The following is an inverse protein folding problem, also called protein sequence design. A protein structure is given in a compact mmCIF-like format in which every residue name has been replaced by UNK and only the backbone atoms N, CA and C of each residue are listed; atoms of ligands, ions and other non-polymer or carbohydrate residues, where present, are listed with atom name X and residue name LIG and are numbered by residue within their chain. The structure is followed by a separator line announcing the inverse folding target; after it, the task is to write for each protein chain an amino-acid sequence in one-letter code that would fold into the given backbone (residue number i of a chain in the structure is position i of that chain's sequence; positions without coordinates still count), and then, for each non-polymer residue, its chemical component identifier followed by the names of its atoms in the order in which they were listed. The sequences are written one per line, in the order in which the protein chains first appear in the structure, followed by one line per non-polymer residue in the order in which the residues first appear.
data_IF_638517210958
#
_entry.id   IF_638517210958
#
_cell.length_a   1.000
_cell.length_b   1.000
_cell.length_c   1.000
_cell.angle_alpha   90.00
_cell.angle_beta   90.00
_cell.angle_gamma   90.00
#
_symmetry.space_group_name_H-M   'P 1'
#
loop_
_entity.id
_entity.type
_entity.pdbx_description
1 polymer ?
#
# COMPACT_ATOMS: atom_id res chain seq x y z
N UNK A 1 -3.76 -26.48 -9.78
CA UNK A 1 -2.85 -25.26 -9.84
C UNK A 1 -2.21 -25.09 -11.35
N UNK A 2 -2.23 -24.56 -12.33
CA UNK A 2 -1.45 -24.56 -13.54
C UNK A 2 -0.77 -23.33 -13.42
N UNK A 3 0.74 -23.31 -12.90
CA UNK A 3 1.60 -21.87 -12.88
C UNK A 3 2.18 -21.80 -14.44
N UNK A 4 1.57 -20.75 -15.08
CA UNK A 4 1.42 -20.50 -16.72
C UNK A 4 3.13 -19.51 -16.51
N UNK A 5 3.53 -20.16 -17.56
CA UNK A 5 4.96 -18.83 -17.36
C UNK A 5 4.59 -17.80 -18.29
N UNK A 6 5.55 -17.13 -18.28
CA UNK A 6 5.53 -15.51 -18.84
C UNK A 6 5.88 -15.75 -20.25
N UNK A 7 5.25 -15.44 -21.46
CA UNK A 7 5.51 -14.97 -22.78
C UNK A 7 7.27 -14.31 -22.68
N UNK A 8 7.85 -15.18 -23.43
CA UNK A 8 9.01 -14.84 -24.22
C UNK A 8 9.43 -13.86 -25.07
N UNK A 9 9.77 -13.05 -25.53
CA UNK A 9 9.92 -12.34 -26.93
C UNK A 9 10.56 -13.37 -28.30
N UNK A 10 11.28 -14.07 -27.43
CA UNK A 10 12.36 -15.31 -28.68
C UNK A 10 10.68 -15.88 -29.59
N UNK A 11 9.82 -15.73 -29.60
CA UNK A 11 9.12 -16.41 -30.17
C UNK A 11 8.37 -15.62 -31.45
N UNK A 12 9.22 -15.48 -32.28
CA UNK A 12 9.16 -14.47 -33.73
C UNK A 12 7.81 -14.10 -34.00
N UNK A 13 7.39 -15.63 -34.22
CA UNK A 13 6.09 -16.04 -35.26
C UNK A 13 4.28 -15.87 -33.99
N UNK A 14 4.78 -15.80 -33.03
CA UNK A 14 3.30 -15.70 -32.21
C UNK A 14 3.14 -13.79 -31.93
N UNK A 15 1.82 -13.83 -31.79
CA UNK A 15 1.74 -12.62 -30.92
C UNK A 15 1.19 -12.91 -29.31
N UNK A 16 1.10 -11.81 -28.64
CA UNK A 16 0.81 -12.68 -27.41
C UNK A 16 -0.53 -12.30 -27.13
N UNK A 17 -1.08 -12.87 -26.36
CA UNK A 17 -2.65 -12.95 -25.91
C UNK A 17 -3.29 -11.57 -25.33
N UNK A 18 -4.83 -11.68 -25.42
CA UNK A 18 -4.94 -10.77 -24.51
C UNK A 18 -6.53 -11.17 -23.79
N UNK A 19 -6.50 -10.49 -23.19
CA UNK A 19 -7.09 -10.20 -21.65
C UNK A 19 -8.60 -10.96 -22.23
N UNK A 20 -9.62 -11.77 -21.66
CA UNK A 20 -11.25 -11.85 -21.78
C UNK A 20 -12.01 -10.87 -21.00
N UNK A 21 -12.96 -10.42 -22.33
CA UNK A 21 -13.79 -9.63 -22.01
C UNK A 21 -14.34 -9.21 -20.31
N UNK A 22 -14.48 -8.26 -20.10
CA UNK A 22 -14.83 -8.14 -18.72
C UNK A 22 -13.65 -7.80 -17.77
N UNK A 23 -12.15 -7.63 -18.03
CA UNK A 23 -11.35 -8.08 -17.17
C UNK A 23 -11.44 -7.33 -16.31
N UNK A 24 -11.49 -6.27 -17.23
CA UNK A 24 -10.97 -4.25 -16.30
C UNK A 24 -12.39 -4.62 -15.07
N UNK A 25 -13.88 -4.78 -15.89
CA UNK A 25 -14.76 -4.41 -14.67
C UNK A 25 -14.16 -5.86 -13.29
N UNK A 26 -14.00 -6.97 -13.66
CA UNK A 26 -13.40 -7.62 -12.35
C UNK A 26 -12.27 -7.27 -11.59
N UNK A 27 -11.22 -6.48 -11.96
CA UNK A 27 -10.52 -5.49 -11.77
C UNK A 27 -10.61 -4.44 -10.45
N UNK A 28 -11.39 -3.89 -11.48
CA UNK A 28 -11.74 -2.59 -10.59
C UNK A 28 -12.96 -3.29 -9.11
N UNK A 29 -13.69 -4.25 -9.42
CA UNK A 29 -14.26 -4.83 -8.20
C UNK A 29 -13.19 -5.35 -7.63
N UNK A 30 -11.82 -5.87 -7.61
CA UNK A 30 -11.12 -6.42 -6.47
C UNK A 30 -10.45 -5.17 -5.95
N UNK A 31 -10.29 -4.42 -6.68
CA UNK A 31 -9.89 -3.18 -6.20
C UNK A 31 -10.72 -2.38 -4.88
N UNK A 32 -11.67 -1.95 -5.39
CA UNK A 32 -12.94 -1.53 -4.50
C UNK A 32 -13.03 -2.63 -3.40
N UNK A 33 -13.03 -3.95 -3.20
CA UNK A 33 -13.50 -4.75 -2.18
C UNK A 33 -11.75 -4.90 -1.27
N UNK A 34 -10.79 -4.71 -1.66
CA UNK A 34 -9.01 -4.44 -1.37
C UNK A 34 -9.05 -2.86 -0.35
N UNK A 35 -9.86 -2.04 -1.10
CA UNK A 35 -9.97 -0.66 -0.37
C UNK A 35 -10.47 -0.71 0.79
N UNK A 36 -11.85 -1.35 1.04
CA UNK A 36 -12.67 -1.56 1.85
C UNK A 36 -11.96 -2.53 2.79
N UNK A 37 -11.26 -3.50 2.30
CA UNK A 37 -10.70 -4.09 3.23
C UNK A 37 -9.60 -3.65 4.26
N UNK A 38 -9.18 -2.66 3.62
CA UNK A 38 -7.81 -1.76 4.24
C UNK A 38 -8.62 -0.58 5.24
N UNK A 39 -9.75 0.05 5.03
CA UNK A 39 -10.20 1.11 5.48
C UNK A 39 -10.84 0.41 6.99
N UNK A 40 -11.30 -0.91 6.67
CA UNK A 40 -11.93 -1.46 8.24
C UNK A 40 -10.84 -2.39 8.65
N UNK A 41 -9.57 -2.60 7.97
CA UNK A 41 -8.40 -3.47 8.93
C UNK A 41 -9.12 -4.54 8.98
N UNK A 42 -9.86 -5.50 7.52
CA UNK A 42 -9.89 -6.72 7.47
C UNK A 42 -8.68 -7.96 7.71
N UNK A 43 -8.73 -8.62 8.31
CA UNK A 43 -7.60 -9.72 7.71
C UNK A 43 -8.15 -11.35 7.71
N UNK A 44 -7.46 -12.30 7.56
CA UNK A 44 -8.21 -13.42 7.05
C UNK A 44 -8.62 -14.16 8.44
N UNK A 45 -7.90 -13.74 9.83
CA UNK A 45 -8.73 -13.81 11.05
C UNK A 45 -9.80 -13.70 11.16
N UNK A 46 -10.21 -12.63 10.76
CA UNK A 46 -11.77 -12.12 10.64
C UNK A 46 -12.63 -12.85 10.31
N UNK A 47 -12.62 -13.77 8.97
CA UNK A 47 -13.33 -14.44 8.52
C UNK A 47 -14.10 -15.92 9.47
N UNK A 48 -15.37 -15.86 9.42
CA UNK A 48 -15.99 -16.67 10.57
C UNK A 48 -16.12 -17.94 9.59
N UNK A 49 -16.78 -17.88 8.24
CA UNK A 49 -17.16 -18.30 7.13
C UNK A 49 -16.74 -18.09 5.37
N UNK A 50 -16.58 -18.95 4.62
CA UNK A 50 -16.53 -19.14 3.48
C UNK A 50 -18.13 -18.85 3.08
N UNK A 51 -18.06 -17.47 2.55
CA UNK A 51 -19.87 -17.16 2.30
C UNK A 51 -19.84 -17.50 0.14
N UNK A 52 -20.71 -18.71 -0.05
CA UNK A 52 -20.66 -18.31 -2.03
C UNK A 52 -21.41 -17.01 -2.42
N UNK A 53 -20.72 -16.02 -3.28
CA UNK A 53 -20.93 -14.72 -3.45
C UNK A 53 -22.01 -15.19 -4.96
N UNK A 54 -23.34 -14.49 -5.20
CA UNK A 54 -24.13 -14.21 -5.92
C UNK A 54 -23.13 -12.64 -6.86
N UNK A 55 -23.46 -13.19 -7.69
CA UNK A 55 -22.20 -12.53 -9.06
C UNK A 55 -23.36 -11.33 -9.33
N UNK A 56 -25.06 -11.89 -9.71
CA UNK A 56 -25.86 -10.60 -9.23
C UNK A 56 -26.03 -9.66 -8.69
N UNK A 57 -25.92 -9.56 -6.95
CA UNK A 57 -26.08 -8.85 -5.74
C UNK A 57 -24.61 -8.04 -5.62
N UNK A 58 -23.52 -8.94 -6.23
CA UNK A 58 -22.37 -8.75 -5.80
C UNK A 58 -22.20 -7.08 -5.94
N UNK A 59 -22.39 -6.41 -7.01
CA UNK A 59 -22.11 -5.10 -7.94
C UNK A 59 -23.24 -3.64 -6.74
N UNK A 60 -24.77 -4.87 -6.24
CA UNK A 60 -25.18 -3.69 -5.52
C UNK A 60 -24.58 -3.68 -4.10
N UNK A 61 -24.47 -4.57 -3.45
CA UNK A 61 -23.67 -4.54 -2.35
C UNK A 61 -22.36 -4.12 -1.98
N UNK A 62 -21.65 -4.18 -2.83
CA UNK A 62 -20.36 -3.79 -2.87
C UNK A 62 -20.52 -2.14 -2.45
N UNK A 63 -21.40 -1.30 -3.87
CA UNK A 63 -21.70 -0.16 -4.09
C UNK A 63 -22.33 0.73 -2.54
N UNK A 64 -22.96 -0.28 -1.91
CA UNK A 64 -23.62 0.34 -0.61
C UNK A 64 -22.73 0.34 0.30
N UNK A 65 -22.04 -0.75 0.38
CA UNK A 65 -20.86 -0.82 1.51
C UNK A 65 -20.25 0.06 1.40
N UNK A 66 -19.43 0.57 0.40
CA UNK A 66 -18.59 1.26 -0.26
C UNK A 66 -18.82 2.71 -0.03
N UNK A 67 -20.55 3.13 0.16
CA UNK A 67 -21.21 4.51 0.03
C UNK A 67 -20.90 4.46 2.03
N UNK A 68 -21.18 3.59 2.52
CA UNK A 68 -21.43 3.49 3.68
C UNK A 68 -19.87 3.50 4.46
N UNK A 69 -18.75 2.78 4.12
CA UNK A 69 -17.77 2.74 5.12
C UNK A 69 -16.87 4.24 4.57
N UNK A 70 -17.17 4.47 3.00
CA UNK A 70 -16.49 5.81 3.11
C UNK A 70 -17.03 7.06 3.70
N UNK A 71 -17.97 7.07 3.86
CA UNK A 71 -19.11 8.57 3.88
C UNK A 71 -17.97 8.21 6.05
N UNK A 72 -18.34 7.18 6.70
CA UNK A 72 -17.59 6.98 7.94
C UNK A 72 -16.42 7.60 8.12
N UNK A 73 -15.39 6.68 7.10
CA UNK A 73 -13.79 6.72 6.62
C UNK A 73 -13.66 8.36 6.66
N UNK A 74 -14.36 9.09 5.53
CA UNK A 74 -14.31 10.89 5.78
C UNK A 74 -14.39 11.55 6.83
N UNK A 75 -15.68 11.19 7.53
CA UNK A 75 -15.35 11.60 8.89
C UNK A 75 -14.80 11.69 9.87
N UNK A 76 -14.32 10.45 9.90
CA UNK A 76 -12.93 9.99 10.80
C UNK A 76 -12.12 10.84 10.91
N UNK A 77 -11.72 10.98 9.24
CA UNK A 77 -10.40 11.52 8.98
C UNK A 77 -10.75 13.08 8.99
N UNK A 78 -11.97 13.92 9.38
CA UNK A 78 -12.18 15.16 9.49
C UNK A 78 -12.24 15.53 11.16
N UNK A 79 -12.75 14.50 11.84
CA UNK A 79 -12.83 14.50 13.15
C UNK A 79 -11.18 14.54 13.29
N UNK A 80 -10.51 13.96 13.50
CA UNK A 80 -9.36 14.04 13.77
C UNK A 80 -8.15 15.07 13.16
N UNK A 81 -8.36 15.41 12.43
CA UNK A 81 -7.86 16.59 12.18
C UNK A 81 -8.14 17.75 12.88
N UNK A 82 -9.61 17.68 13.28
CA UNK A 82 -9.97 19.03 13.89
C UNK A 82 -9.49 18.74 15.34
N UNK A 83 -9.60 17.69 15.79
CA UNK A 83 -9.11 17.40 17.43
C UNK A 83 -7.43 17.59 16.84
N UNK A 84 -6.94 17.58 16.23
CA UNK A 84 -5.22 18.14 15.79
C UNK A 84 -5.47 19.04 15.92
N UNK A 85 -5.97 19.62 15.19
CA UNK A 85 -6.01 21.67 15.36
C UNK A 85 -6.29 22.08 16.47
N UNK A 86 -7.04 21.49 17.36
CA UNK A 86 -7.18 21.78 18.82
C UNK A 86 -6.35 21.92 19.87
N UNK A 87 -5.50 20.34 19.48
CA UNK A 87 -4.57 20.46 19.94
C UNK A 87 -3.47 21.28 20.05
N UNK A 88 -3.21 21.42 18.99
CA UNK A 88 -2.11 22.56 18.29
C UNK A 88 -2.16 24.25 19.15
N UNK A 89 -3.73 24.48 18.93
CA UNK A 89 -4.61 25.50 19.65
C UNK A 89 -4.23 25.40 21.48
N UNK A 90 -4.61 24.55 21.79
CA UNK A 90 -4.11 24.60 22.87
C UNK A 90 -2.94 24.86 23.53
N UNK A 91 -1.69 24.20 22.82
CA UNK A 91 -0.36 23.81 23.20
C UNK A 91 0.02 25.40 22.73
N UNK A 92 -0.53 26.29 21.63
CA UNK A 92 0.10 27.44 21.34
C UNK A 92 -0.50 28.55 22.70
N UNK A 93 -1.53 28.31 23.95
CA UNK A 93 -2.67 29.04 24.43
C UNK A 93 -1.72 28.64 26.24
N UNK A 94 -1.43 27.49 26.13
CA UNK A 94 -1.26 26.86 27.55
C UNK A 94 -0.04 27.53 27.77
N UNK A 95 1.09 28.52 27.35
CA UNK A 95 2.21 29.12 28.46
C UNK A 95 1.75 30.52 28.97
N UNK A 96 0.90 30.64 28.42
CA UNK A 96 -0.08 31.99 28.95
C UNK A 96 -0.80 31.71 29.68
N UNK A 97 -1.87 30.41 29.80
CA UNK A 97 -2.68 30.33 31.35
C UNK A 97 -1.36 30.20 32.73
N UNK A 98 -0.44 30.12 32.79
CA UNK A 98 0.62 29.59 33.48
C UNK A 98 1.00 31.46 34.54
N UNK A 99 0.54 32.07 33.55
CA UNK A 99 0.78 33.62 33.43
C UNK A 99 -0.06 34.18 34.70
N UNK A 100 -1.30 34.17 34.72
CA UNK A 100 -2.57 34.27 35.19
C UNK A 100 -3.46 35.92 34.67
N UNK A 101 -2.43 36.31 33.54
CA UNK A 101 -2.87 37.25 33.04
C UNK A 101 -4.23 37.27 31.60
N UNK A 102 -4.76 38.16 31.65
CA UNK A 102 -5.92 38.00 30.22
C UNK A 102 -4.99 38.43 29.00
N UNK A 103 -5.38 37.67 27.94
CA UNK A 103 -4.50 37.79 26.76
C UNK A 103 -4.53 39.46 26.31
N UNK A 104 -6.06 39.78 26.40
CA UNK A 104 -6.28 41.21 26.13
C UNK A 104 -4.77 42.01 26.68
N UNK A 105 -4.29 41.95 27.86
CA UNK A 105 -3.24 42.58 28.78
C UNK A 105 -1.76 42.32 27.51
N UNK A 106 -1.92 41.45 26.89
CA UNK A 106 -0.42 41.19 26.02
C UNK A 106 -0.04 41.73 25.06
N UNK A 107 -1.28 42.70 24.56
CA UNK A 107 -1.08 43.43 23.29
C UNK A 107 -1.93 44.69 23.27
N UNK A 108 -1.67 45.70 22.64
CA UNK A 108 -2.48 46.83 22.17
C UNK A 108 -2.18 47.99 22.69
N UNK A 109 -1.17 47.89 23.06
CA UNK A 109 -0.38 49.03 23.97
C UNK A 109 0.58 50.52 22.64
N UNK A 110 0.40 51.38 23.07
CA UNK A 110 1.51 52.28 21.91
C UNK A 110 2.35 52.77 22.57
N UNK A 111 2.54 52.65 24.16
CA UNK A 111 4.11 52.97 24.46
C UNK A 111 4.77 52.03 24.99
N UNK A 112 4.40 50.73 24.99
CA UNK A 112 4.63 49.70 25.64
C UNK A 112 4.85 48.55 25.05
N UNK A 113 6.30 48.04 24.52
CA UNK A 113 6.56 46.64 23.98
C UNK A 113 6.24 45.82 24.51
N UNK A 114 5.51 44.48 24.33
CA UNK A 114 5.52 43.31 25.14
C UNK A 114 5.95 42.38 24.35
N UNK A 115 6.85 41.18 25.17
CA UNK A 115 7.29 40.54 24.74
C UNK A 115 7.05 38.98 25.50
N UNK A 116 6.37 37.89 24.86
CA UNK A 116 6.04 36.84 25.78
C UNK A 116 7.21 35.62 25.16
N UNK A 117 7.84 34.76 26.43
CA UNK A 117 8.32 33.56 25.91
C UNK A 117 8.79 32.86 27.38
N UNK A 118 9.74 31.92 27.23
CA UNK A 118 10.08 30.99 27.95
C UNK A 118 11.80 30.98 28.19
N UNK A 119 12.57 31.13 29.12
CA UNK A 119 13.57 31.56 29.58
C UNK A 119 14.09 31.75 30.45
N UNK A 120 15.73 32.30 31.06
CA UNK A 120 16.11 32.60 32.29
C UNK A 120 15.92 33.93 32.78
N UNK A 121 14.77 33.92 33.72
CA UNK A 121 14.50 35.37 34.58
C UNK A 121 15.78 36.00 34.33
N UNK A 122 16.45 35.32 35.26
CA UNK A 122 17.58 36.41 36.08
C UNK A 122 18.62 36.98 35.09
N UNK A 123 18.87 36.19 33.47
CA UNK A 123 19.67 36.54 32.70
C UNK A 123 19.03 37.85 31.93
N UNK A 124 17.43 37.51 31.64
CA UNK A 124 16.32 38.84 31.37
C UNK A 124 16.29 40.00 31.88
N UNK A 125 16.23 39.80 33.11
CA UNK A 125 16.22 40.85 34.02
C UNK A 125 17.41 41.70 33.78
N UNK A 126 18.70 41.03 33.92
CA UNK A 126 20.31 41.69 34.12
C UNK A 126 20.35 42.20 32.86
N UNK A 127 20.18 41.60 31.52
CA UNK A 127 20.36 42.24 29.95
C UNK A 127 19.40 43.55 29.94
N UNK A 128 18.10 43.38 30.52
CA UNK A 128 17.38 44.57 30.32
C UNK A 128 17.87 45.79 30.90
N UNK A 129 18.11 45.55 32.19
CA UNK A 129 18.33 46.34 33.02
C UNK A 129 19.93 47.36 32.65
N UNK A 130 20.72 46.49 31.59
CA UNK A 130 22.31 46.93 30.97
C UNK A 130 21.66 47.73 30.05
N UNK A 131 20.49 47.82 29.80
CA UNK A 131 20.23 48.51 28.00
C UNK A 131 19.52 49.86 28.21
N UNK A 132 19.97 50.54 27.42
CA UNK A 132 20.30 52.26 27.27
C UNK A 132 18.63 52.25 26.65
N UNK A 133 18.48 51.67 25.64
CA UNK A 133 16.94 51.82 24.89
C UNK A 133 15.91 51.73 25.76
N UNK A 134 15.98 50.48 27.25
CA UNK A 134 14.80 50.71 28.16
C UNK A 134 14.74 51.74 28.86
N UNK A 135 13.55 52.25 29.07
CA UNK A 135 13.49 53.46 30.66
C UNK A 135 13.17 52.45 31.48
N UNK A 136 12.26 51.69 31.31
CA UNK A 136 12.14 50.70 32.27
C UNK A 136 11.00 49.60 31.79
N UNK A 137 11.19 48.58 32.82
CA UNK A 137 10.16 47.31 32.43
C UNK A 137 9.71 46.28 33.47
N UNK A 138 9.00 45.73 33.27
CA UNK A 138 8.45 44.62 34.37
C UNK A 138 8.02 43.08 34.03
N UNK A 139 8.72 42.77 34.61
CA UNK A 139 8.92 41.28 34.47
C UNK A 139 8.11 40.44 35.10
N UNK A 140 6.86 39.58 34.47
CA UNK A 140 5.77 38.69 35.00
C UNK A 140 5.85 36.84 34.65
N UNK A 141 6.00 36.78 35.80
CA UNK A 141 6.43 35.15 35.52
C UNK A 141 5.63 34.22 35.74
N UNK A 142 5.56 33.14 34.81
CA UNK A 142 4.76 31.95 35.14
C UNK A 142 5.75 30.75 35.49
N UNK A 143 5.36 30.07 35.38
CA UNK A 143 6.57 28.37 35.87
C UNK A 143 7.62 28.79 34.58
N UNK A 144 7.37 28.44 33.47
CA UNK A 144 8.26 28.94 32.67
C UNK A 144 8.06 29.77 31.75
N UNK A 145 7.45 30.45 31.68
CA UNK A 145 6.94 31.40 30.66
C UNK A 145 7.38 32.74 31.45
N UNK A 146 7.79 34.03 30.51
CA UNK A 146 7.45 35.10 31.26
C UNK A 146 7.08 36.79 30.24
N UNK A 147 6.60 36.82 30.82
CA UNK A 147 5.83 38.14 30.28
C UNK A 147 6.88 39.50 30.65
N UNK A 148 6.88 40.01 29.65
CA UNK A 148 8.43 41.28 29.62
C UNK A 148 7.74 42.16 29.38
N UNK A 149 7.72 43.51 29.82
CA UNK A 149 6.27 44.65 29.93
C UNK A 149 7.83 46.01 29.51
N UNK A 150 7.98 46.69 28.39
CA UNK A 150 9.40 47.31 28.85
C UNK A 150 8.60 48.86 28.01
N UNK A 151 8.72 49.75 28.62
CA UNK A 151 8.91 51.20 27.97
C UNK A 151 10.19 51.90 27.41
N UNK A 152 10.18 51.51 25.88
CA UNK A 152 11.80 51.78 25.19
C UNK A 152 11.67 53.65 25.45
N UNK A 153 13.22 53.99 25.62
CA UNK A 153 13.70 55.23 25.65
C UNK A 153 13.35 56.43 24.81
N UNK A 154 13.00 55.78 23.24
CA UNK A 154 12.35 56.68 22.52
C UNK A 154 11.02 55.66 21.75
N UNK A 155 10.79 56.77 20.42
CA UNK A 155 9.94 56.16 19.75
C UNK A 155 10.56 54.68 18.95
N UNK A 156 10.57 53.82 19.43
CA UNK A 156 11.58 52.49 18.78
C UNK A 156 10.10 51.47 18.15
N UNK A 157 10.15 51.04 17.24
CA UNK A 157 9.54 50.01 16.80
C UNK A 157 9.23 48.88 17.62
N UNK A 158 8.57 48.02 17.67
CA UNK A 158 8.26 46.79 18.41
C UNK A 158 9.14 45.61 18.34
N UNK A 159 10.49 46.06 17.63
CA UNK A 159 11.89 44.98 17.83
C UNK A 159 12.77 45.49 18.62
N UNK A 160 12.56 46.36 19.96
CA UNK A 160 13.72 46.71 20.87
C UNK A 160 13.71 45.72 21.51
N UNK A 161 12.62 44.81 22.03
CA UNK A 161 12.90 43.47 23.12
C UNK A 161 13.46 42.34 22.82
N UNK A 162 13.64 42.52 21.23
CA UNK A 162 13.85 41.44 20.13
C UNK A 162 15.56 41.42 20.19
N UNK A 163 15.83 42.68 19.85
CA UNK A 163 17.39 43.36 19.83
C UNK A 163 17.68 43.27 21.18
N UNK A 164 17.34 43.45 22.25
CA UNK A 164 17.73 43.74 23.85
C UNK A 164 18.26 42.61 24.26
N UNK A 165 17.47 41.18 23.68
CA UNK A 165 17.70 40.26 24.26
C UNK A 165 18.39 39.06 23.03
N UNK A 166 19.00 39.58 22.61
CA UNK A 166 20.21 39.41 21.38
C UNK A 166 21.21 38.46 22.62
N UNK A 167 21.33 37.33 22.64
CA UNK A 167 22.27 36.53 23.26
C UNK A 167 21.43 35.97 24.46
N UNK A 168 20.40 36.33 24.76
CA UNK A 168 19.98 35.81 25.95
C UNK A 168 19.00 34.31 25.63
N UNK A 169 19.30 33.20 26.27
CA UNK A 169 18.22 31.97 26.31
C UNK A 169 16.95 32.78 26.33
N UNK A 170 16.40 33.27 25.82
CA UNK A 170 14.83 33.48 25.50
C UNK A 170 14.03 33.53 24.04
N UNK A 171 13.49 32.29 24.08
CA UNK A 171 12.49 31.62 22.96
C UNK A 171 11.23 32.31 22.85
N UNK A 172 10.70 33.29 22.46
CA UNK A 172 9.71 34.18 22.01
C UNK A 172 8.42 33.48 21.44
N UNK A 173 7.29 33.49 22.49
CA UNK A 173 6.45 32.77 21.78
C UNK A 173 5.20 33.96 21.57
N UNK A 174 4.70 33.10 20.50
CA UNK A 174 3.31 34.71 20.05
C UNK A 174 2.31 34.52 20.84
N UNK A 175 2.13 35.99 20.85
CA UNK A 175 0.77 35.99 21.67
C UNK A 175 -0.51 35.62 20.56
N UNK A 176 -1.28 34.65 20.77
CA UNK A 176 -2.81 34.42 20.34
C UNK A 176 -3.66 36.02 20.17
N UNK A 177 -4.32 35.99 18.79
CA UNK A 177 -5.28 36.94 18.52
C UNK A 177 -6.82 36.40 19.80
N UNK A 178 -6.86 36.05 20.74
CA UNK A 178 -7.39 35.85 21.41
C UNK A 178 -7.65 36.47 23.00
N UNK A 179 -9.29 36.63 23.18
CA UNK A 179 -9.74 37.92 24.30
C UNK A 179 -9.79 36.95 25.48
N UNK A 180 -9.89 37.14 26.83
CA UNK A 180 -10.32 36.79 27.91
C UNK A 180 -8.91 35.71 28.76
N UNK A 181 -9.69 35.05 29.48
CA UNK A 181 -8.50 34.44 30.41
C UNK A 181 -7.98 33.28 29.30
N UNK A 182 -6.65 32.71 29.42
CA UNK A 182 -6.12 31.75 29.26
C UNK A 182 -6.37 30.22 29.36
N UNK A 183 -7.26 30.44 30.64
CA UNK A 183 -7.40 29.36 31.64
C UNK A 183 -8.83 29.04 31.01
N UNK A 184 -9.96 29.85 30.80
CA UNK A 184 -11.17 29.30 30.81
C UNK A 184 -11.17 29.27 29.06
N UNK A 185 -10.01 29.60 28.25
CA UNK A 185 -10.24 29.17 26.99
C UNK A 185 -9.67 27.86 26.66
N UNK A 186 -8.91 27.39 27.35
CA UNK A 186 -7.83 25.98 27.43
C UNK A 186 -9.22 25.40 28.02
N UNK A 187 -10.03 25.75 28.48
CA UNK A 187 -11.28 24.83 29.48
C UNK A 187 -12.45 24.49 28.15
N UNK A 188 -12.69 25.53 27.33
CA UNK A 188 -13.58 25.28 26.20
C UNK A 188 -12.91 24.89 24.97
N UNK A 189 -11.87 24.85 24.72
CA UNK A 189 -11.25 23.94 23.68
C UNK A 189 -10.78 22.75 23.84
N UNK A 190 -10.88 22.39 25.35
CA UNK A 190 -10.79 20.73 25.68
C UNK A 190 -12.13 20.26 25.93
N UNK A 191 -12.40 20.75 26.45
CA UNK A 191 -14.30 20.46 26.27
C UNK A 191 -14.77 20.02 24.70
N UNK A 192 -14.72 21.25 23.25
CA UNK A 192 -14.94 21.24 22.56
C UNK A 192 -14.24 19.65 21.72
N UNK A 193 -12.77 19.46 22.22
CA UNK A 193 -12.08 17.99 21.62
C UNK A 193 -12.62 17.44 21.85
N UNK A 194 -13.26 16.98 23.99
CA UNK A 194 -13.53 15.66 24.58
C UNK A 194 -14.97 15.42 23.57
N UNK A 195 -15.55 16.51 22.96
CA UNK A 195 -17.12 16.26 22.32
C UNK A 195 -16.77 15.65 20.92
N UNK A 196 -15.88 16.38 20.79
CA UNK A 196 -14.96 15.32 19.06
C UNK A 196 -14.52 14.37 18.98
N UNK A 197 -14.06 13.73 20.13
CA UNK A 197 -13.20 12.56 20.73
C UNK A 197 -14.45 11.40 20.78
N UNK A 198 -15.58 12.15 21.43
CA UNK A 198 -16.61 11.22 21.70
C UNK A 198 -17.30 10.61 20.15
N UNK A 199 -17.29 11.72 19.33
CA UNK A 199 -17.96 11.74 17.85
C UNK A 199 -16.90 10.69 17.09
N UNK A 200 -15.62 10.69 17.42
CA UNK A 200 -14.65 9.65 16.75
C UNK A 200 -15.15 8.32 17.03
N UNK A 201 -15.06 8.22 18.59
CA UNK A 201 -15.52 6.27 19.03
C UNK A 201 -17.02 6.24 18.73
N UNK A 202 -17.63 7.07 18.28
CA UNK A 202 -19.30 6.24 18.06
C UNK A 202 -18.78 6.02 16.08
N UNK A 203 -18.04 6.53 15.63
CA UNK A 203 -18.00 6.17 14.35
C UNK A 203 -16.87 5.17 14.27
N UNK A 204 -15.54 4.84 15.18
CA UNK A 204 -15.07 3.76 15.01
C UNK A 204 -15.50 2.29 15.70
N UNK A 205 -16.15 2.77 16.38
CA UNK A 205 -17.81 1.75 16.91
C UNK A 205 -17.91 1.28 15.66
N UNK A 206 -19.06 1.89 14.82
CA UNK A 206 -19.40 1.78 13.68
C UNK A 206 -18.59 0.66 12.65
N UNK A 207 -18.03 1.57 12.36
CA UNK A 207 -16.69 0.56 11.49
C UNK A 207 -16.27 -0.62 11.82
N UNK A 208 -16.13 -0.69 13.38
CA UNK A 208 -16.09 -2.19 13.54
C UNK A 208 -17.26 -3.08 13.58
N UNK A 209 -18.53 -2.43 13.73
CA UNK A 209 -19.71 -3.27 13.64
C UNK A 209 -19.46 -4.14 11.82
N UNK A 210 -19.54 -2.76 11.18
CA UNK A 210 -19.48 -2.98 9.86
C UNK A 210 -18.70 -3.93 9.62
N UNK A 211 -16.90 -3.98 10.29
CA UNK A 211 -15.77 -5.02 10.51
C UNK A 211 -16.63 -6.21 10.71
N UNK A 212 -17.06 -6.44 11.51
CA UNK A 212 -18.26 -7.92 11.87
C UNK A 212 -18.83 -8.29 11.27
N UNK A 213 -19.82 -7.56 10.50
CA UNK A 213 -21.13 -7.87 9.52
C UNK A 213 -20.10 -8.90 8.29
N UNK A 214 -19.21 -7.98 7.97
CA UNK A 214 -18.72 -7.70 6.49
C UNK A 214 -17.79 -8.55 5.96
N UNK A 215 -16.41 -8.64 7.32
CA UNK A 215 -15.66 -9.44 7.08
C UNK A 215 -15.42 -10.74 5.43
N UNK A 216 -16.55 -11.85 6.45
CA UNK A 216 -16.90 -13.01 5.63
C UNK A 216 -17.17 -13.10 4.10
N UNK A 217 -18.07 -11.58 3.78
CA UNK A 217 -18.28 -11.23 2.94
C UNK A 217 -17.02 -10.56 1.82
N UNK A 218 -16.56 -9.66 2.37
CA UNK A 218 -15.80 -8.92 1.46
C UNK A 218 -14.21 -10.23 0.92
N UNK A 219 -14.07 -10.73 2.12
CA UNK A 219 -12.87 -11.94 2.13
C UNK A 219 -13.03 -12.99 0.71
N UNK A 220 -14.54 -13.47 1.35
CA UNK A 220 -15.03 -14.62 0.03
C UNK A 220 -15.13 -13.86 -1.17
N UNK A 221 -15.38 -12.36 -1.34
CA UNK A 221 -15.85 -11.84 -2.57
C UNK A 221 -14.22 -11.79 -3.14
N UNK A 222 -12.82 -11.08 -2.27
CA UNK A 222 -11.51 -10.97 -2.65
C UNK A 222 -11.01 -12.25 -3.95
N UNK A 223 -11.53 -13.28 -2.71
CA UNK A 223 -11.03 -14.94 -3.24
C UNK A 223 -11.56 -14.92 -4.85
N UNK A 224 -13.21 -14.76 -4.69
CA UNK A 224 -13.72 -15.04 -5.87
C UNK A 224 -13.06 -14.30 -6.98
N UNK A 225 -13.23 -12.81 -6.83
CA UNK A 225 -12.67 -12.16 -7.72
C UNK A 225 -10.89 -12.47 -8.26
N UNK A 226 -10.31 -12.44 -7.16
CA UNK A 226 -8.98 -13.18 -7.77
C UNK A 226 -8.68 -13.93 -8.59
N UNK A 227 -9.53 -15.30 -8.33
CA UNK A 227 -10.03 -16.70 -8.98
C UNK A 227 -10.11 -16.07 -10.90
N UNK A 228 -11.40 -15.01 -10.57
CA UNK A 228 -12.08 -14.44 -11.95
C UNK A 228 -10.92 -13.77 -12.61
N UNK A 229 -10.10 -12.52 -12.06
CA UNK A 229 -9.41 -11.78 -12.90
C UNK A 229 -7.99 -12.87 -13.70
N UNK A 230 -7.41 -13.90 -12.39
CA UNK A 230 -6.60 -14.54 -12.96
C UNK A 230 -7.40 -15.50 -14.30
N UNK A 231 -8.52 -15.93 -14.16
CA UNK A 231 -9.38 -16.78 -15.59
C UNK A 231 -9.06 -15.43 -16.68
N UNK A 232 -9.45 -14.52 -16.45
CA UNK A 232 -9.49 -13.69 -17.69
C UNK A 232 -8.32 -12.85 -18.13
N UNK A 233 -7.14 -12.89 -17.50
CA UNK A 233 -6.19 -12.56 -17.97
C UNK A 233 -4.91 -13.40 -17.97
N UNK A 234 -5.43 -14.53 -17.94
CA UNK A 234 -4.27 -15.97 -18.12
C UNK A 234 -4.43 -16.21 -19.69
N UNK A 235 -4.80 -15.32 -20.52
CA UNK A 235 -4.54 -15.70 -22.20
C UNK A 235 -3.44 -14.71 -22.17
N UNK A 236 -2.83 -13.55 -21.71
CA UNK A 236 -1.65 -12.83 -21.36
C UNK A 236 -0.52 -13.31 -21.32
N UNK A 237 -0.46 -14.73 -20.81
CA UNK A 237 0.59 -15.49 -20.91
C UNK A 237 0.72 -16.46 -22.00
N UNK A 238 -0.34 -16.58 -22.84
CA UNK A 238 -0.41 -17.15 -23.58
C UNK A 238 -0.02 -16.84 -25.17
N UNK A 239 1.10 -17.66 -26.22
CA UNK A 239 1.27 -17.28 -27.40
C UNK A 239 0.03 -17.63 -28.33
N UNK A 240 -0.71 -16.74 -29.24
CA UNK A 240 -1.23 -16.62 -30.63
C UNK A 240 -0.94 -17.09 -31.43
N UNK A 241 -1.92 -17.71 -32.61
CA UNK A 241 -1.62 -17.03 -33.46
C UNK A 241 -2.92 -17.29 -34.26
N UNK A 242 -3.84 -16.72 -35.74
CA UNK A 242 -5.11 -17.06 -36.24
C UNK A 242 -5.49 -18.16 -35.71
N UNK A 243 -5.00 -19.07 -35.59
CA UNK A 243 -6.55 -20.18 -34.96
C UNK A 243 -6.06 -20.98 -33.98
N UNK A 244 -4.66 -20.65 -33.34
CA UNK A 244 -4.44 -21.73 -32.28
C UNK A 244 -3.59 -20.70 -31.16
N UNK A 245 -3.69 -21.08 -30.00
CA UNK A 245 -3.03 -20.55 -28.70
C UNK A 245 -1.97 -21.71 -28.16
N UNK A 246 -0.84 -21.52 -27.41
CA UNK A 246 0.25 -22.48 -27.16
C UNK A 246 -0.06 -21.59 -25.56
N UNK A 247 -0.03 -22.65 -24.49
CA UNK A 247 -0.41 -22.01 -22.90
C UNK A 247 1.01 -23.32 -22.61
N UNK A 248 1.62 -22.62 -22.06
CA UNK A 248 3.16 -23.35 -21.17
C UNK A 248 3.34 -22.87 -19.99
N UNK A 249 3.35 -24.30 -18.78
CA UNK A 249 3.12 -23.83 -17.70
C UNK A 249 3.71 -25.17 -16.41
N UNK A 250 3.52 -24.77 -15.49
CA UNK A 250 3.71 -26.16 -14.57
C UNK A 250 3.02 -26.17 -13.76
N UNK A 251 2.93 -27.90 -13.60
CA UNK A 251 1.91 -28.49 -12.71
C UNK A 251 2.78 -29.72 -11.96
N UNK A 252 2.48 -29.41 -10.23
CA UNK A 252 2.30 -30.61 -9.78
C UNK A 252 2.60 -32.42 -10.17
N UNK A 253 3.41 -32.98 -10.74
CA UNK A 253 3.97 -34.48 -10.91
C UNK A 253 2.56 -35.10 -10.88
N UNK A 254 2.16 -35.25 -9.77
CA UNK A 254 1.02 -36.38 -8.81
C UNK A 254 -0.41 -35.49 -9.74
N UNK A 255 -0.27 -34.69 -10.23
CA UNK A 255 -1.85 -33.84 -10.40
C UNK A 255 -1.74 -33.88 -12.37
N UNK A 256 -0.63 -34.14 -13.10
CA UNK A 256 -0.57 -34.07 -14.24
C UNK A 256 -1.79 -34.79 -15.01
N UNK A 257 -1.97 -36.56 -14.56
CA UNK A 257 -3.29 -37.46 -15.09
C UNK A 257 -4.91 -36.77 -15.06
N UNK A 258 -5.15 -35.75 -14.05
CA UNK A 258 -6.20 -35.38 -13.33
C UNK A 258 -6.17 -34.10 -14.00
N UNK A 259 -5.18 -33.42 -14.47
CA UNK A 259 -4.85 -32.91 -15.56
C UNK A 259 -5.24 -33.13 -16.99
N UNK A 260 -4.54 -33.65 -17.20
CA UNK A 260 -4.70 -33.37 -18.71
C UNK A 260 -6.02 -34.35 -19.14
N UNK A 261 -7.08 -35.60 -18.09
CA UNK A 261 -8.52 -35.90 -18.30
C UNK A 261 -9.49 -34.48 -17.95
N UNK A 262 -9.13 -33.42 -17.21
CA UNK A 262 -9.95 -32.43 -17.13
C UNK A 262 -9.93 -31.14 -18.38
N UNK A 263 -9.01 -31.18 -18.72
CA UNK A 263 -8.30 -30.49 -20.00
C UNK A 263 -8.88 -30.87 -21.21
N UNK A 264 -8.82 -32.17 -21.60
CA UNK A 264 -9.36 -33.09 -22.42
C UNK A 264 -11.20 -33.44 -22.71
N UNK A 265 -11.84 -32.77 -21.21
CA UNK A 265 -13.27 -33.15 -20.81
C UNK A 265 -13.53 -31.91 -21.05
N UNK A 266 -12.48 -30.73 -21.14
CA UNK A 266 -13.06 -29.05 -21.10
C UNK A 266 -13.03 -28.25 -22.37
N UNK A 267 -12.55 -28.97 -23.65
CA UNK A 267 -11.90 -28.62 -24.53
C UNK A 267 -12.91 -29.45 -25.73
N UNK A 268 -13.30 -28.67 -26.40
CA UNK A 268 -14.40 -29.21 -26.99
C UNK A 268 -13.57 -28.82 -28.70
N UNK A 269 -12.73 -29.34 -29.13
CA UNK A 269 -11.55 -29.64 -30.18
C UNK A 269 -10.11 -29.94 -30.28
N UNK A 270 -9.42 -29.36 -31.29
CA UNK A 270 -7.89 -30.39 -31.38
C UNK A 270 -7.09 -29.74 -30.33
N UNK A 271 -6.45 -30.68 -29.14
CA UNK A 271 -6.02 -30.30 -27.69
C UNK A 271 -4.60 -31.06 -28.56
N UNK A 272 -3.78 -30.91 -27.94
CA UNK A 272 -2.45 -31.79 -27.84
C UNK A 272 -1.84 -31.10 -26.43
N UNK A 273 -1.06 -31.86 -26.02
CA UNK A 273 -0.81 -31.75 -24.57
C UNK A 273 0.43 -32.46 -24.39
N UNK A 274 1.98 -32.05 -24.17
CA UNK A 274 3.35 -32.21 -24.20
C UNK A 274 4.02 -32.15 -23.04
N UNK A 275 4.43 -33.30 -22.22
CA UNK A 275 5.18 -32.85 -21.08
C UNK A 275 6.68 -32.76 -21.81
N UNK A 276 7.03 -31.55 -21.85
CA UNK A 276 8.44 -30.51 -22.25
C UNK A 276 9.51 -30.68 -21.35
N UNK A 277 8.98 -30.82 -19.90
CA UNK A 277 10.47 -30.86 -18.97
C UNK A 277 10.34 -31.50 -17.59
N UNK A 278 10.74 -32.01 -16.74
CA UNK A 278 9.82 -32.62 -15.57
C UNK A 278 11.32 -32.58 -14.53
N UNK A 279 10.80 -31.03 -13.73
CA UNK A 279 11.57 -30.75 -12.38
C UNK A 279 11.86 -32.12 -11.15
N UNK A 280 13.68 -32.19 -10.81
CA UNK A 280 13.34 -33.63 -9.86
C UNK A 280 14.32 -32.03 -8.62
N UNK A 281 13.99 -31.98 -7.49
CA UNK A 281 14.43 -31.61 -6.27
C UNK A 281 14.79 -32.14 -5.69
N UNK A 282 16.32 -31.95 -5.43
CA UNK A 282 17.54 -32.57 -4.25
C UNK A 282 16.91 -32.07 -3.17
N UNK A 283 17.33 -33.56 -2.28
CA UNK A 283 17.46 -32.82 -0.39
C UNK A 283 18.00 -31.60 0.06
N UNK A 284 19.54 -31.45 -1.11
CA UNK A 284 20.30 -30.06 -0.94
C UNK A 284 19.43 -28.89 -1.41
N UNK A 285 18.62 -29.02 -1.89
CA UNK A 285 18.04 -27.42 -2.65
C UNK A 285 18.48 -27.16 -3.64
N UNK A 286 19.17 -28.53 -5.37
CA UNK A 286 19.51 -27.99 -6.04
C UNK A 286 18.49 -28.63 -7.06
N UNK A 287 17.94 -28.52 -8.10
CA UNK A 287 16.77 -28.91 -8.97
C UNK A 287 17.77 -29.35 -9.91
N UNK A 288 17.59 -30.36 -10.68
CA UNK A 288 17.86 -30.77 -11.96
C UNK A 288 16.65 -31.38 -12.64
N UNK A 289 16.46 -30.22 -14.38
CA UNK A 289 15.41 -30.10 -14.72
C UNK A 289 15.62 -31.47 -16.18
N UNK A 290 15.02 -32.45 -16.24
CA UNK A 290 15.09 -33.15 -17.69
C UNK A 290 14.52 -33.32 -18.60
N UNK A 291 15.17 -32.84 -19.51
CA UNK A 291 14.25 -32.73 -21.00
C UNK A 291 13.06 -33.90 -21.36
N UNK A 292 12.21 -34.14 -21.47
CA UNK A 292 11.22 -35.22 -22.16
C UNK A 292 11.40 -34.79 -23.58
N UNK A 293 12.61 -35.06 -24.02
CA UNK A 293 12.03 -35.35 -25.70
C UNK A 293 11.08 -36.20 -26.56
N UNK A 294 9.99 -35.50 -26.49
CA UNK A 294 8.90 -36.31 -27.38
C UNK A 294 9.89 -36.40 -28.54
N UNK A 295 10.05 -37.50 -29.14
CA UNK A 295 10.05 -37.49 -31.18
C UNK A 295 8.89 -36.65 -31.68
N UNK A 296 8.93 -36.12 -32.21
CA UNK A 296 7.31 -35.53 -33.05
C UNK A 296 7.02 -37.00 -34.00
N UNK A 297 5.56 -37.53 -34.08
CA UNK A 297 5.49 -38.62 -34.83
C UNK A 297 5.21 -38.61 -36.24
N UNK A 298 6.54 -38.77 -36.88
CA UNK A 298 6.46 -39.02 -37.91
C UNK A 298 5.43 -39.77 -38.72
N UNK A 299 4.73 -38.90 -39.85
CA UNK A 299 3.79 -39.60 -40.40
C UNK A 299 4.52 -39.77 -41.67
N UNK A 300 4.76 -41.25 -41.54
CA UNK A 300 5.09 -41.93 -43.19
C UNK A 300 4.42 -41.40 -44.63
N UNK A 301 5.11 -40.64 -44.89
CA UNK A 301 5.07 -40.27 -46.78
C UNK A 301 5.89 -41.36 -47.75
N UNK A 302 5.47 -42.15 -47.95
CA UNK A 302 5.80 -43.52 -48.88
C UNK A 302 5.91 -42.86 -50.75
N UNK A 303 6.94 -41.82 -50.98
CA UNK A 303 7.23 -42.37 -52.39
C UNK A 303 8.84 -41.76 -52.47
N UNK A 304 9.72 -43.34 -53.14
CA UNK A 304 10.89 -43.65 -53.28
C UNK A 304 10.96 -42.47 -54.61
N UNK A 305 12.36 -42.15 -54.65
CA UNK A 305 13.61 -42.74 -55.80
C UNK A 305 14.70 -41.69 -55.76
N UNK A 306 15.80 -42.45 -55.21
CA UNK A 306 17.43 -42.85 -56.15
C UNK A 306 18.12 -41.41 -55.89
N UNK A 307 19.14 -41.67 -54.95
CA UNK A 307 20.72 -41.26 -55.39
C UNK A 307 21.42 -40.91 -57.00
N UNK A 308 22.57 -40.53 -56.71
CA UNK A 308 23.64 -40.29 -55.81
C UNK A 308 24.56 -39.26 -56.12
N UNK A 309 25.63 -38.85 -55.08
CA UNK A 309 27.10 -38.79 -55.12
C UNK A 309 27.87 -37.53 -55.11
N UNK A 310 28.18 -37.40 -54.03
CA UNK A 310 29.40 -36.40 -54.13
C UNK A 310 29.41 -34.39 -54.42
N UNK A 311 30.17 -33.99 -53.48
CA UNK A 311 31.80 -33.55 -53.09
C UNK A 311 32.07 -32.21 -52.61
N UNK A 312 32.49 -32.41 -51.45
CA UNK A 312 33.32 -31.02 -51.02
C UNK A 312 32.73 -29.87 -50.93
N UNK A 313 33.14 -29.03 -49.64
CA UNK A 313 33.74 -27.65 -50.04
C UNK A 313 32.76 -26.98 -48.81
N UNK A 314 33.52 -27.13 -47.18
CA UNK A 314 33.50 -25.89 -45.99
C UNK A 314 32.90 -24.39 -46.78
N UNK A 315 31.76 -24.13 -45.67
CA UNK A 315 31.33 -23.04 -45.59
C UNK A 315 30.04 -22.97 -44.49
N UNK A 316 30.34 -22.06 -43.54
CA UNK A 316 29.46 -22.01 -42.34
C UNK A 316 28.53 -21.19 -42.67
N UNK A 317 27.07 -21.60 -42.89
CA UNK A 317 25.95 -20.79 -42.96
C UNK A 317 25.16 -21.44 -42.27
N UNK A 318 24.63 -21.36 -40.87
CA UNK A 318 23.56 -21.25 -39.84
C UNK A 318 22.26 -21.36 -40.67
N UNK A 319 21.56 -22.16 -41.76
CA UNK A 319 20.60 -22.28 -41.74
C UNK A 319 19.77 -22.51 -40.62
N UNK A 320 18.54 -21.39 -40.51
CA UNK A 320 18.00 -21.56 -39.61
C UNK A 320 17.02 -22.62 -40.06
N UNK A 321 16.66 -23.68 -39.47
CA UNK A 321 15.76 -24.95 -39.74
C UNK A 321 14.36 -24.56 -39.41
N UNK A 322 13.67 -24.19 -40.06
CA UNK A 322 11.97 -24.21 -39.70
C UNK A 322 12.02 -25.64 -39.26
N UNK A 323 12.08 -26.10 -38.28
CA UNK A 323 11.84 -27.17 -37.38
C UNK A 323 10.28 -26.90 -36.84
N UNK A 324 9.27 -27.15 -36.63
CA UNK A 324 8.16 -27.34 -35.58
C UNK A 324 8.89 -27.33 -34.29
N UNK A 325 9.89 -26.74 -33.91
CA UNK A 325 10.85 -26.93 -32.90
C UNK A 325 9.49 -26.40 -31.44
N UNK A 326 9.18 -27.19 -30.63
CA UNK A 326 8.64 -26.86 -29.14
C UNK A 326 8.70 -25.52 -28.64
N UNK A 327 8.71 -24.39 -28.70
CA UNK A 327 9.36 -23.02 -27.87
C UNK A 327 9.05 -23.33 -26.09
N UNK A 328 10.10 -23.46 -25.23
CA UNK A 328 9.91 -23.54 -24.60
C UNK A 328 11.02 -21.93 -23.74
N UNK A 329 10.04 -21.59 -22.23
CA UNK A 329 10.43 -21.28 -22.00
C UNK A 329 11.91 -21.11 -21.06
N UNK A 330 12.52 -19.86 -20.45
CA UNK A 330 13.74 -20.80 -19.53
C UNK A 330 13.66 -20.33 -18.41
N UNK A 331 11.93 -20.33 -17.74
CA UNK A 331 11.76 -20.16 -16.41
C UNK A 331 12.13 -21.51 -15.48
N UNK A 332 12.42 -20.92 -14.53
CA UNK A 332 13.05 -22.15 -13.25
C UNK A 332 11.35 -23.08 -12.87
N UNK A 333 11.44 -23.70 -12.63
CA UNK A 333 10.07 -24.22 -11.82
C UNK A 333 10.10 -23.91 -10.53
N UNK A 334 8.48 -23.62 -9.90
CA UNK A 334 8.01 -23.18 -9.30
C UNK A 334 8.25 -24.20 -8.26
N UNK A 335 8.01 -23.43 -6.51
CA UNK A 335 7.93 -24.36 -6.06
C UNK A 335 6.91 -24.07 -5.02
N UNK A 336 6.49 -25.45 -4.99
CA UNK A 336 4.67 -25.61 -3.90
C UNK A 336 5.38 -25.83 -2.19
N UNK A 337 4.50 -24.22 -2.12
CA UNK A 337 4.90 -24.37 -0.14
C UNK A 337 3.31 -24.86 0.22
N UNK A 338 3.69 -26.35 1.26
CA UNK A 338 2.65 -26.37 2.06
C UNK A 338 2.87 -26.56 2.96
N UNK A 339 2.86 -25.17 3.69
CA UNK A 339 3.05 -24.79 5.52
C UNK A 339 1.95 -24.89 5.89
N UNK A 340 2.63 -24.86 7.23
CA UNK A 340 0.95 -24.89 8.18
C UNK A 340 0.65 -23.93 8.61
N UNK A 341 -0.56 -23.17 9.00
CA UNK A 341 -1.12 -22.23 8.68
C UNK A 341 -0.64 -20.61 9.31
N UNK A 342 0.60 -21.69 10.45
CA UNK A 342 0.52 -20.35 10.77
C UNK A 342 2.33 -19.96 10.77
N UNK A 343 2.60 -20.61 9.36
CA UNK A 343 3.64 -20.43 8.43
C UNK A 343 3.26 -19.21 7.68
N UNK A 344 1.86 -19.06 7.39
CA UNK A 344 1.83 -18.62 6.15
C UNK A 344 2.15 -17.12 5.70
N UNK A 345 1.76 -16.46 7.12
CA UNK A 345 2.41 -15.02 7.29
C UNK A 345 4.18 -14.64 6.78
N UNK A 346 4.83 -16.11 6.61
CA UNK A 346 5.92 -16.15 6.59
C UNK A 346 6.21 -16.13 5.17
N UNK A 347 5.10 -16.63 4.24
CA UNK A 347 5.31 -17.32 2.63
C UNK A 347 5.06 -15.57 2.06
N UNK A 348 4.72 -14.78 2.30
CA UNK A 348 4.73 -13.46 1.97
C UNK A 348 5.84 -12.68 1.64
N UNK A 349 6.80 -12.78 2.98
CA UNK A 349 8.27 -12.19 3.15
C UNK A 349 8.96 -12.57 2.26
N UNK A 350 9.20 -14.47 2.16
CA UNK A 350 9.84 -15.01 1.42
C UNK A 350 9.94 -14.65 0.31
N UNK A 351 8.57 -14.98 -0.40
CA UNK A 351 7.67 -14.43 -2.25
C UNK A 351 8.75 -12.87 -2.54
N UNK A 352 8.64 -12.18 -1.22
CA UNK A 352 9.02 -10.56 -1.44
C UNK A 352 10.41 -10.69 -2.01
N UNK A 353 11.19 -11.71 -1.07
CA UNK A 353 13.11 -11.44 -0.92
C UNK A 353 13.51 -12.25 -1.88
N UNK A 354 12.98 -13.28 -1.90
CA UNK A 354 13.34 -14.45 -2.86
C UNK A 354 12.33 -15.56 -3.22
N UNK A 355 12.42 -15.79 -4.66
CA UNK A 355 11.57 -17.34 -4.79
C UNK A 355 12.28 -18.07 -4.18
N UNK A 356 11.52 -19.47 -3.17
CA UNK A 356 12.25 -20.26 -2.66
C UNK A 356 12.64 -21.17 -3.69
N UNK A 357 13.81 -22.07 -3.41
CA UNK A 357 14.15 -23.15 -4.41
C UNK A 357 13.84 -24.20 -3.83
N UNK A 358 13.37 -24.59 -2.88
CA UNK A 358 12.88 -26.17 -2.54
C UNK A 358 11.63 -25.64 -1.39
N UNK A 359 10.69 -26.55 -1.54
CA UNK A 359 9.65 -27.20 -0.07
C UNK A 359 10.27 -27.40 1.30
N UNK A 360 10.38 -26.99 2.17
CA UNK A 360 10.57 -27.14 3.48
C UNK A 360 9.56 -28.38 4.38
#
# INVERSE_FOLDING_TARGET
LLDLSEYDESWESFDLGRSLEGADRVNEKLVTVRSLESILDVTDEDADETIVIDDDQLDADLATLQETVNDLDDRRSELRTRIRELDEEIEDIEPFADLGLELSLLSGYDSLVVSVGEGNREAIESTLAADDSIETFEIMSGSRTHAIFAKPTAEVGDEVLADALVGVDFATVPVPDAEGSPEEYVEELEAQQADLRADLEEIETELEEIKAEQASFLLSAEESLSIEAQKKEAPLSFATTDNAFVAEGWIPSERYEEFESSLTAAVDGPLDIDEIKRAQFKSNGDHHVEETASEPSTVEDQTATEEPAADDGSGETEKARADGGVVTTSDDPPVVQDNPRGAKAFEVLVGAVAKPKYNE
#
